data_IF_260963176789
#
_entry.id   IF_260963176789
#
_cell.length_a   1.000
_cell.length_b   1.000
_cell.length_c   1.000
_cell.angle_alpha   90.00
_cell.angle_beta   90.00
_cell.angle_gamma   90.00
#
_symmetry.space_group_name_H-M   'P 1'
#
loop_
_entity.id
_entity.type
_entity.pdbx_description
1 polymer ?
#
# COMPACT_ATOMS: atom_id res chain seq x y z
N UNK A 1 -20.39 -6.55 78.27
CA UNK A 1 -21.37 -6.13 77.50
C UNK A 1 -20.98 -4.28 76.96
N UNK A 2 -20.37 -4.66 76.00
CA UNK A 2 -20.58 -4.69 74.60
C UNK A 2 -19.35 -3.92 73.94
N UNK A 3 -18.32 -4.50 72.81
CA UNK A 3 -18.56 -5.14 71.80
C UNK A 3 -18.10 -3.44 70.76
N UNK A 4 -17.70 -4.57 70.00
CA UNK A 4 -17.18 -4.26 68.54
C UNK A 4 -15.94 -2.68 68.16
N UNK A 5 -15.00 -3.14 67.96
CA UNK A 5 -13.91 -2.55 66.77
C UNK A 5 -14.67 -2.60 65.40
N UNK A 6 -14.37 -2.15 64.55
CA UNK A 6 -13.07 -1.65 63.67
C UNK A 6 -12.51 0.05 63.12
N UNK A 7 -11.17 -0.51 62.74
CA UNK A 7 -10.63 0.63 62.23
C UNK A 7 -10.67 0.54 60.68
N UNK A 8 -10.80 1.94 60.24
CA UNK A 8 -10.48 2.09 58.67
C UNK A 8 -9.77 3.13 58.35
N UNK A 9 -9.01 2.97 56.80
CA UNK A 9 -7.49 3.33 56.58
C UNK A 9 -7.86 4.54 56.12
N UNK A 10 -6.28 4.89 55.91
CA UNK A 10 -5.61 5.84 54.86
C UNK A 10 -6.14 6.39 54.04
N UNK A 11 -6.13 8.03 53.88
CA UNK A 11 -6.35 8.97 53.07
C UNK A 11 -4.84 9.21 52.33
N UNK A 12 -5.13 8.61 50.87
CA UNK A 12 -4.05 8.67 50.50
C UNK A 12 -4.51 9.81 48.96
N UNK A 13 -4.22 11.37 49.59
CA UNK A 13 -4.33 12.11 48.58
C UNK A 13 -3.45 12.21 47.05
N UNK A 14 -4.65 11.56 46.44
CA UNK A 14 -4.33 11.57 44.74
C UNK A 14 -3.81 13.08 43.91
N UNK A 15 -2.84 13.01 43.68
CA UNK A 15 -2.07 14.11 42.95
C UNK A 15 -2.25 13.97 40.97
N UNK A 16 -3.79 14.28 40.91
CA UNK A 16 -3.79 14.37 39.71
C UNK A 16 -2.85 15.38 38.77
N UNK A 17 -2.06 15.21 38.38
CA UNK A 17 -1.61 15.52 37.31
C UNK A 17 -2.15 15.92 36.39
N UNK A 18 -3.43 16.28 36.05
CA UNK A 18 -3.94 16.71 34.83
C UNK A 18 -3.12 17.81 33.89
N UNK A 19 -1.72 17.58 33.65
CA UNK A 19 -1.23 18.20 32.81
C UNK A 19 -2.00 17.53 31.22
N UNK A 20 -2.72 18.76 31.02
CA UNK A 20 -3.47 18.67 29.62
C UNK A 20 -2.45 18.68 28.20
N UNK A 21 -1.99 17.47 27.31
CA UNK A 21 -1.22 17.01 26.65
C UNK A 21 -2.43 17.61 25.50
N UNK A 22 -1.38 19.25 25.90
CA UNK A 22 -1.88 19.92 24.20
C UNK A 22 -1.18 19.38 23.24
N UNK A 23 -2.31 18.97 22.42
CA UNK A 23 -1.75 18.04 20.95
C UNK A 23 -1.03 19.35 20.03
N UNK A 24 0.22 19.54 19.65
CA UNK A 24 1.03 20.62 19.17
C UNK A 24 0.54 20.33 17.67
N UNK A 25 -0.31 21.00 17.29
CA UNK A 25 -0.65 21.10 15.75
C UNK A 25 -0.02 21.39 14.93
N UNK A 26 1.52 21.48 15.25
CA UNK A 26 3.16 21.54 14.68
C UNK A 26 3.47 20.21 14.51
N UNK A 27 3.70 19.26 15.23
CA UNK A 27 3.96 17.69 15.52
C UNK A 27 2.87 17.28 13.84
N UNK A 28 1.37 17.61 14.08
CA UNK A 28 0.86 16.85 13.15
C UNK A 28 1.17 17.04 11.37
N UNK A 29 1.70 18.70 11.37
CA UNK A 29 2.08 18.66 9.80
C UNK A 29 3.63 18.31 9.51
N UNK A 30 4.34 18.05 10.68
CA UNK A 30 5.80 17.57 10.33
C UNK A 30 5.04 16.16 10.03
N UNK A 31 4.32 15.64 10.49
CA UNK A 31 4.36 13.84 9.52
C UNK A 31 3.48 14.16 8.45
N UNK A 32 2.52 15.26 7.99
CA UNK A 32 1.67 14.97 6.74
C UNK A 32 2.72 15.27 5.59
N UNK A 33 4.15 16.00 5.35
CA UNK A 33 4.55 16.01 4.24
C UNK A 33 5.47 14.09 4.15
N UNK A 34 5.21 13.20 4.67
CA UNK A 34 6.03 11.71 4.03
C UNK A 34 4.75 11.03 3.22
N UNK A 35 3.50 11.92 2.91
CA UNK A 35 2.35 11.04 2.37
C UNK A 35 2.52 11.47 0.69
N UNK A 36 3.10 12.58 0.39
CA UNK A 36 3.12 13.26 -0.98
C UNK A 36 4.02 12.18 -1.83
N UNK A 37 4.69 11.18 -1.48
CA UNK A 37 5.43 10.32 -2.13
C UNK A 37 4.89 9.01 -3.57
N UNK A 38 3.52 9.20 -3.25
CA UNK A 38 2.86 7.97 -3.47
C UNK A 38 1.96 7.84 -4.84
N UNK A 39 1.95 9.16 -5.21
CA UNK A 39 0.78 10.02 -6.11
C UNK A 39 1.27 9.91 -8.20
N UNK A 40 2.78 9.63 -8.51
CA UNK A 40 3.43 9.80 -9.52
C UNK A 40 3.87 8.29 -9.65
N UNK A 41 3.77 7.02 -9.85
CA UNK A 41 3.96 5.47 -9.76
C UNK A 41 3.61 5.07 -10.87
N UNK A 42 3.25 5.93 -11.99
CA UNK A 42 2.91 5.20 -13.17
C UNK A 42 4.15 4.86 -14.24
N UNK A 43 4.34 3.42 -14.26
CA UNK A 43 5.74 3.10 -14.98
C UNK A 43 5.06 3.78 -16.68
N UNK A 44 6.34 4.41 -16.79
CA UNK A 44 6.71 5.15 -18.45
C UNK A 44 6.35 3.73 -19.06
N UNK A 45 6.04 4.29 -20.63
CA UNK A 45 5.98 3.27 -21.50
C UNK A 45 6.41 3.65 -22.77
N UNK A 46 6.89 5.26 -22.84
CA UNK A 46 7.10 5.93 -23.98
C UNK A 46 8.70 5.68 -24.22
N UNK A 47 8.60 5.63 -25.78
CA UNK A 47 10.25 5.83 -26.18
C UNK A 47 11.03 5.64 -25.88
N UNK A 48 11.42 7.16 -25.17
CA UNK A 48 12.43 7.08 -23.88
C UNK A 48 12.18 6.68 -22.63
N UNK A 49 11.22 5.51 -22.02
CA UNK A 49 11.56 5.56 -20.88
C UNK A 49 12.70 4.54 -20.60
N UNK A 50 12.78 4.63 -19.03
CA UNK A 50 14.06 3.77 -18.52
C UNK A 50 14.12 2.41 -19.06
N UNK A 51 14.90 1.98 -18.65
CA UNK A 51 14.94 0.07 -18.95
C UNK A 51 14.65 -0.14 -17.64
N UNK A 52 13.45 -1.51 -18.36
CA UNK A 52 13.16 -2.11 -17.12
C UNK A 52 14.08 -2.78 -16.17
N UNK A 53 14.60 -2.75 -15.47
CA UNK A 53 15.24 -3.53 -14.25
C UNK A 53 14.42 -5.07 -13.83
N UNK A 54 15.12 -6.20 -13.90
CA UNK A 54 15.11 -7.38 -13.61
C UNK A 54 15.28 -7.81 -12.09
N UNK A 55 14.27 -8.42 -11.68
CA UNK A 55 13.26 -8.91 -11.69
C UNK A 55 12.31 -8.04 -12.31
N UNK A 56 11.21 -8.14 -13.12
CA UNK A 56 10.47 -6.74 -13.44
C UNK A 56 9.47 -6.53 -11.75
N UNK A 57 9.69 -5.61 -11.47
CA UNK A 57 9.28 -4.82 -9.75
C UNK A 57 7.50 -5.02 -9.72
N UNK A 58 6.61 -5.11 -11.04
CA UNK A 58 5.12 -4.98 -11.34
C UNK A 58 4.67 -6.50 -11.06
N UNK A 59 5.49 -7.36 -11.63
CA UNK A 59 5.12 -9.07 -11.42
C UNK A 59 5.35 -9.12 -10.09
N UNK A 60 4.28 -9.23 -9.05
CA UNK A 60 4.10 -9.72 -7.47
C UNK A 60 3.64 -10.83 -7.79
N UNK A 61 4.01 -11.44 -6.44
CA UNK A 61 3.37 -13.06 -6.12
C UNK A 61 2.45 -12.97 -4.68
N UNK A 62 1.40 -12.95 -5.15
CA UNK A 62 0.62 -12.90 -4.11
C UNK A 62 0.41 -14.27 -3.55
N UNK A 63 0.57 -15.35 -3.94
CA UNK A 63 0.54 -16.32 -2.35
C UNK A 63 1.74 -17.43 -2.81
N UNK A 64 2.23 -17.93 -1.84
CA UNK A 64 3.54 -18.38 -1.92
C UNK A 64 4.03 -19.50 -2.41
N UNK A 65 2.64 -20.42 -2.69
CA UNK A 65 2.22 -21.22 -3.81
C UNK A 65 3.05 -21.21 -5.05
N UNK A 66 2.88 -19.72 -5.68
CA UNK A 66 3.56 -19.47 -7.07
C UNK A 66 4.92 -19.00 -7.14
N UNK A 67 4.94 -18.83 -5.99
CA UNK A 67 6.75 -17.98 -6.06
C UNK A 67 7.55 -18.66 -7.24
N UNK A 68 7.66 -20.21 -7.19
CA UNK A 68 8.20 -21.00 -7.79
C UNK A 68 8.06 -20.72 -9.79
N UNK A 69 6.60 -19.73 -9.93
CA UNK A 69 6.16 -19.67 -11.51
C UNK A 69 6.60 -17.98 -11.75
N UNK A 70 7.05 -17.32 -10.55
CA UNK A 70 7.87 -15.85 -10.86
C UNK A 70 9.06 -15.72 -11.98
N UNK A 71 8.67 -15.49 -12.96
CA UNK A 71 9.88 -16.08 -14.14
C UNK A 71 11.10 -14.38 -13.88
N UNK A 72 11.81 -14.73 -13.67
CA UNK A 72 13.00 -13.40 -12.78
C UNK A 72 13.13 -12.57 -14.37
N UNK A 73 13.59 -13.05 -15.77
CA UNK A 73 14.42 -12.54 -16.46
C UNK A 73 13.01 -11.89 -17.63
N UNK A 74 11.68 -11.88 -17.62
CA UNK A 74 10.63 -11.11 -18.52
C UNK A 74 10.41 -9.80 -18.13
N UNK A 75 9.88 -8.86 -18.78
CA UNK A 75 9.36 -7.75 -18.24
C UNK A 75 8.04 -7.50 -19.03
N UNK A 76 7.44 -7.33 -17.99
CA UNK A 76 5.46 -6.12 -18.90
C UNK A 76 6.13 -5.51 -20.09
N UNK A 77 5.21 -5.62 -21.57
CA UNK A 77 5.30 -5.00 -22.64
C UNK A 77 4.07 -4.72 -23.17
N UNK A 78 4.05 -3.10 -23.09
CA UNK A 78 2.94 -2.54 -23.70
C UNK A 78 2.85 -2.58 -25.16
N UNK A 79 2.04 -3.47 -25.89
CA UNK A 79 1.78 -3.58 -27.12
C UNK A 79 0.71 -2.58 -27.68
N UNK A 80 -0.30 -2.25 -27.05
CA UNK A 80 -0.85 -1.48 -27.24
C UNK A 80 -1.57 -0.58 -26.19
N UNK A 81 -1.75 0.93 -26.71
CA UNK A 81 -2.67 1.79 -25.93
C UNK A 81 -2.89 3.05 -26.83
N UNK A 82 -4.21 3.78 -26.10
CA UNK A 82 -4.92 4.55 -26.99
C UNK A 82 -6.06 5.64 -26.04
N UNK A 83 -5.74 6.71 -25.70
CA UNK A 83 -6.66 7.68 -25.07
C UNK A 83 -8.34 7.58 -25.56
N UNK A 84 -8.44 6.96 -26.61
CA UNK A 84 -10.35 6.80 -26.95
C UNK A 84 -10.36 5.48 -26.67
N UNK A 85 -9.79 4.10 -26.50
CA UNK A 85 -9.79 2.54 -26.05
C UNK A 85 -9.60 3.09 -24.35
N UNK A 86 -10.98 3.46 -23.65
CA UNK A 86 -11.36 3.87 -22.44
C UNK A 86 -11.20 2.19 -21.29
N UNK A 87 -11.74 0.83 -21.99
CA UNK A 87 -11.69 -0.41 -21.68
C UNK A 87 -10.87 -1.06 -22.67
N UNK A 88 -10.47 -2.45 -22.61
CA UNK A 88 -10.00 -3.43 -22.84
C UNK A 88 -10.32 -4.59 -22.76
N UNK A 89 -11.06 -5.49 -23.73
CA UNK A 89 -12.17 -6.64 -23.30
C UNK A 89 -11.81 -7.24 -24.06
N UNK A 90 -12.42 -9.01 -23.74
CA UNK A 90 -12.33 -9.60 -24.74
C UNK A 90 -11.33 -10.06 -25.33
N UNK A 91 -9.82 -10.47 -25.00
CA UNK A 91 -8.93 -11.29 -25.61
C UNK A 91 -8.94 -12.11 -25.75
N UNK A 92 -8.78 -12.50 -27.04
CA UNK A 92 -9.34 -13.80 -28.11
C UNK A 92 -8.00 -14.49 -28.69
N UNK A 93 -6.68 -15.67 -28.90
CA UNK A 93 -5.92 -15.80 -29.13
C UNK A 93 -6.46 -16.74 -30.50
N UNK A 94 -5.98 -16.39 -31.84
CA UNK A 94 -5.70 -17.39 -32.57
C UNK A 94 -4.46 -18.35 -32.73
N UNK A 95 -4.29 -19.36 -33.22
CA UNK A 95 -2.92 -20.00 -33.01
C UNK A 95 -2.65 -20.53 -34.21
N UNK A 96 -3.65 -20.58 -35.02
CA UNK A 96 -3.36 -21.20 -36.61
C UNK A 96 -3.15 -19.63 -37.23
N UNK A 97 -3.92 -18.63 -37.12
CA UNK A 97 -4.01 -17.91 -37.86
C UNK A 97 -2.47 -16.37 -37.20
N UNK A 98 -2.16 -16.55 -35.67
CA UNK A 98 -0.57 -15.86 -35.27
C UNK A 98 -1.75 -14.75 -34.85
N UNK A 99 -2.49 -14.57 -34.53
CA UNK A 99 -3.17 -13.03 -33.99
C UNK A 99 -3.91 -12.88 -32.83
N UNK A 100 -4.25 -11.83 -32.28
CA UNK A 100 -4.86 -11.44 -31.04
C UNK A 100 -6.08 -10.58 -31.21
N UNK A 101 -7.35 -10.92 -31.20
CA UNK A 101 -8.44 -9.61 -30.98
C UNK A 101 -8.94 -9.38 -29.72
N UNK A 102 -9.09 -8.29 -29.88
CA UNK A 102 -9.73 -7.46 -28.67
C UNK A 102 -10.33 -6.30 -29.38
N UNK A 103 -11.31 -5.57 -27.97
CA UNK A 103 -12.12 -4.14 -28.43
C UNK A 103 -11.99 -3.72 -26.84
#
# INVERSE_FOLDING_TARGET
MTSHRPTNATNASNNTDQTTRQWNRRGFLATAGLAAASVALARDYGPDAAPVRYPDPDIVVLDDRFKKYKLGNTPIQRIYHSKEMLWAEGPAWNGVGRYLLWS
#
